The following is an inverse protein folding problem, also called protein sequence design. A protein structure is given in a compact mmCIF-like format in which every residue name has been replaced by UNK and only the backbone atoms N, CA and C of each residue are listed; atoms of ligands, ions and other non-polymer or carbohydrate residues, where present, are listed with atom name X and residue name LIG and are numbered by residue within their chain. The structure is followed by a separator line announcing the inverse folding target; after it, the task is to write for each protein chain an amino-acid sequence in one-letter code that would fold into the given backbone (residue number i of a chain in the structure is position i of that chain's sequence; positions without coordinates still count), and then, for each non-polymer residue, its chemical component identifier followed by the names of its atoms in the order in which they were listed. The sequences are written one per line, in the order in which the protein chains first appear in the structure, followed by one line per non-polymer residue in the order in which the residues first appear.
data_IF_160804522776
#
_entry.id   IF_160804522776
#
_cell.length_a   1.000
_cell.length_b   1.000
_cell.length_c   1.000
_cell.angle_alpha   90.00
_cell.angle_beta   90.00
_cell.angle_gamma   90.00
#
_symmetry.space_group_name_H-M   'P 1'
#
loop_
_entity.id
_entity.type
_entity.pdbx_description
1 polymer ?
#
# COMPACT_ATOMS: atom_id res chain seq x y z
N UNK A 1 -9.30 12.39 9.98
CA UNK A 1 -8.50 11.23 9.32
C UNK A 1 -9.75 11.11 8.22
N UNK A 2 -11.25 10.74 8.51
CA UNK A 2 -11.65 9.78 7.10
C UNK A 2 -11.63 10.44 5.93
N UNK A 3 -11.93 11.45 5.65
CA UNK A 3 -11.62 12.53 4.88
C UNK A 3 -9.97 12.35 4.12
N UNK A 4 -9.17 12.61 5.23
CA UNK A 4 -7.86 12.55 4.26
C UNK A 4 -7.26 11.22 4.17
N UNK A 5 -7.60 9.93 4.99
CA UNK A 5 -7.57 9.10 4.43
C UNK A 5 -8.17 8.54 2.79
N UNK A 6 -9.53 8.97 2.99
CA UNK A 6 -10.33 8.92 1.28
C UNK A 6 -9.55 9.79 0.39
N UNK A 7 -9.23 10.64 0.49
CA UNK A 7 -8.06 11.65 -0.60
C UNK A 7 -6.89 11.34 -1.01
N UNK A 8 -6.24 10.59 0.04
CA UNK A 8 -5.03 9.69 -0.06
C UNK A 8 -5.15 8.63 -0.75
N UNK A 9 -6.39 7.98 -0.59
CA UNK A 9 -6.95 6.79 -1.88
C UNK A 9 -7.10 6.69 -3.17
N UNK A 10 -7.87 7.96 -3.50
CA UNK A 10 -8.12 8.75 -4.53
C UNK A 10 -6.89 8.89 -5.10
N UNK A 11 -5.89 9.96 -4.95
CA UNK A 11 -4.25 9.96 -5.68
C UNK A 11 -4.11 8.48 -5.85
N UNK A 12 -3.85 8.04 -4.64
CA UNK A 12 -3.53 6.43 -5.15
C UNK A 12 -3.16 5.61 -6.06
N UNK A 13 -4.91 6.07 -6.68
CA UNK A 13 -5.26 4.95 -7.64
C UNK A 13 -4.90 5.16 -9.03
N UNK A 14 -4.74 6.63 -9.29
CA UNK A 14 -3.46 7.13 -10.73
C UNK A 14 -2.18 6.87 -10.21
N UNK A 15 -1.50 6.41 -9.63
CA UNK A 15 0.05 6.70 -9.40
C UNK A 15 0.07 5.49 -9.86
N UNK A 16 -0.28 4.22 -9.67
CA UNK A 16 0.23 2.62 -10.43
C UNK A 16 -0.04 3.10 -12.19
N UNK A 17 -0.89 3.59 -13.18
CA UNK A 17 -0.73 3.46 -14.49
C UNK A 17 0.45 4.49 -15.11
N UNK A 18 0.93 5.21 -14.40
CA UNK A 18 1.67 6.35 -14.47
C UNK A 18 3.19 5.51 -14.47
N UNK A 19 3.32 4.78 -13.49
CA UNK A 19 4.15 3.45 -13.44
C UNK A 19 4.29 2.83 -14.38
N UNK A 20 3.38 2.03 -13.91
CA UNK A 20 3.02 0.49 -15.76
C UNK A 20 3.56 1.53 -16.97
N UNK A 21 2.81 2.75 -17.21
CA UNK A 21 3.20 2.75 -18.69
C UNK A 21 4.89 3.61 -18.40
N UNK A 22 5.62 4.07 -17.49
CA UNK A 22 7.57 4.50 -17.99
C UNK A 22 7.88 3.11 -17.64
N UNK A 23 7.08 1.99 -16.82
CA UNK A 23 8.09 1.08 -17.22
C UNK A 23 8.11 0.48 -18.06
N UNK A 24 6.81 0.30 -18.88
CA UNK A 24 6.66 -0.33 -20.34
C UNK A 24 7.57 0.52 -21.43
N UNK A 25 7.38 1.68 -21.12
CA UNK A 25 8.44 2.20 -22.11
C UNK A 25 9.92 2.42 -21.76
N UNK A 26 10.32 2.30 -20.64
CA UNK A 26 11.88 1.89 -21.04
C UNK A 26 11.99 0.60 -20.41
N UNK A 27 11.21 -0.50 -21.12
CA UNK A 27 11.81 -1.73 -21.70
C UNK A 27 11.52 -2.69 -20.62
N UNK A 28 11.01 -2.36 -19.26
CA UNK A 28 11.13 -3.18 -17.96
C UNK A 28 9.77 -4.33 -18.86
N UNK A 29 10.37 -5.92 -18.03
CA UNK A 29 9.55 -7.02 -18.76
C UNK A 29 8.71 -6.96 -17.31
N UNK A 30 7.50 -6.25 -17.18
CA UNK A 30 6.52 -6.96 -15.81
C UNK A 30 6.23 -8.02 -15.11
N UNK A 31 6.36 -9.16 -16.60
CA UNK A 31 6.18 -10.57 -15.46
C UNK A 31 7.82 -11.25 -14.94
N UNK A 32 9.25 -10.00 -15.36
CA UNK A 32 10.16 -10.79 -14.60
C UNK A 32 10.66 -10.26 -13.23
N UNK A 33 11.69 -10.58 -12.53
CA UNK A 33 11.53 -9.99 -11.12
C UNK A 33 12.21 -8.31 -11.05
N UNK A 34 11.97 -7.93 -12.33
CA UNK A 34 12.56 -5.96 -12.42
C UNK A 34 10.88 -5.71 -12.29
N UNK A 35 10.18 -6.19 -12.75
CA UNK A 35 9.11 -6.02 -12.60
C UNK A 35 7.94 -5.59 -11.27
N UNK A 36 8.47 -6.41 -10.50
CA UNK A 36 7.90 -6.88 -9.27
C UNK A 36 6.75 -5.58 -8.65
N UNK A 37 7.33 -3.91 -8.52
CA UNK A 37 6.84 -3.20 -7.64
C UNK A 37 5.55 -2.75 -8.72
N UNK A 38 5.55 -3.00 -9.73
CA UNK A 38 3.90 -2.43 -10.76
C UNK A 38 3.01 -3.32 -10.01
N UNK A 39 2.82 -4.98 -9.77
CA UNK A 39 1.94 -5.07 -9.49
C UNK A 39 1.63 -4.53 -7.39
N UNK A 40 2.77 -4.58 -7.15
CA UNK A 40 2.55 -3.80 -5.90
C UNK A 40 1.91 -2.31 -5.42
N UNK A 41 2.75 -1.47 -6.94
CA UNK A 41 2.08 -0.35 -6.68
C UNK A 41 0.43 -0.52 -7.43
N UNK A 42 -0.16 -1.13 -7.67
CA UNK A 42 -1.27 -1.47 -8.11
C UNK A 42 -2.19 -1.93 -7.04
N UNK A 43 -1.53 -2.42 -6.00
CA UNK A 43 -2.49 -3.29 -4.94
C UNK A 43 -2.42 -2.21 -4.04
N UNK A 44 -1.60 -1.61 -3.89
CA UNK A 44 -1.01 -0.48 -2.62
C UNK A 44 -0.93 0.85 -2.60
N UNK A 45 -1.02 1.28 -4.00
CA UNK A 45 -0.64 3.05 -3.79
C UNK A 45 -1.88 3.93 -3.11
N UNK A 46 -2.81 3.30 -3.25
CA UNK A 46 -4.16 3.99 -2.58
C UNK A 46 -3.64 3.77 -1.03
N UNK A 47 -3.71 2.71 -0.54
CA UNK A 47 -3.06 2.95 1.08
C UNK A 47 -2.01 3.21 1.15
N UNK A 48 -0.72 3.60 0.68
CA UNK A 48 0.65 4.18 0.87
C UNK A 48 -0.13 5.95 0.88
N UNK A 49 -1.01 6.64 -0.28
CA UNK A 49 -1.64 7.52 0.13
C UNK A 49 -2.40 7.87 1.04
N UNK A 50 -2.90 7.22 1.41
CA UNK A 50 -4.10 6.85 2.57
C UNK A 50 -2.81 7.40 3.89
N UNK A 51 -1.78 6.21 4.28
CA UNK A 51 -0.73 6.91 5.04
C UNK A 51 0.09 7.86 5.50
N UNK A 52 0.58 8.70 4.16
CA UNK A 52 1.29 9.67 4.13
C UNK A 52 0.14 10.60 4.21
N UNK A 53 -1.03 11.08 3.81
CA UNK A 53 -2.05 11.67 4.30
C UNK A 53 -2.31 11.56 5.45
N UNK A 54 -2.21 10.87 6.31
CA UNK A 54 -2.68 10.71 7.48
C UNK A 54 -1.78 11.34 8.67
N UNK A 55 -0.08 10.85 8.25
CA UNK A 55 0.59 11.53 8.53
C UNK A 55 1.07 13.20 8.87
N UNK A 56 0.99 13.60 7.60
CA UNK A 56 0.55 15.16 7.75
C UNK A 56 -0.51 15.49 8.10
N UNK A 57 -2.05 15.15 8.28
CA UNK A 57 -2.95 15.27 9.16
C UNK A 57 -2.72 15.38 10.69
N UNK A 58 -1.88 14.19 10.64
CA UNK A 58 -1.35 14.22 12.03
C UNK A 58 -0.69 15.16 13.16
N UNK A 59 0.60 15.37 11.98
CA UNK A 59 1.43 16.36 11.94
C UNK A 59 0.69 17.84 12.01
N UNK A 60 -0.04 18.52 11.39
CA UNK A 60 -1.11 19.49 11.30
C UNK A 60 -1.53 19.29 12.20
N UNK A 61 -2.58 18.62 12.83
CA UNK A 61 -3.23 18.45 14.01
C UNK A 61 -2.57 18.51 15.25
N UNK A 62 -1.00 17.90 15.54
CA UNK A 62 -0.08 18.24 16.41
C UNK A 62 0.90 19.14 16.74
N UNK A 63 0.85 20.34 15.68
CA UNK A 63 1.93 21.05 16.03
C UNK A 63 3.34 21.04 15.55
N UNK A 64 3.49 19.40 15.53
CA UNK A 64 5.02 19.35 15.54
C UNK A 64 5.03 17.98 14.90
N UNK A 65 6.36 17.62 14.06
CA UNK A 65 6.37 16.37 13.66
C UNK A 65 6.88 15.52 14.64
N UNK A 66 7.36 15.74 15.57
CA UNK A 66 7.30 14.36 16.71
C UNK A 66 6.55 13.94 17.75
N UNK A 67 5.65 15.14 17.89
CA UNK A 67 4.18 14.56 18.41
C UNK A 67 3.26 13.94 17.38
N UNK A 68 3.25 14.70 16.18
CA UNK A 68 2.67 13.60 15.25
C UNK A 68 3.00 12.23 14.75
N UNK A 69 4.32 12.23 14.87
CA UNK A 69 5.03 11.12 14.80
C UNK A 69 4.66 10.06 15.86
N UNK A 70 4.77 10.52 17.37
CA UNK A 70 4.21 9.66 18.36
C UNK A 70 2.84 9.37 18.61
N UNK A 71 2.30 10.11 18.28
CA UNK A 71 0.73 9.74 17.69
C UNK A 71 0.26 8.96 16.54
N UNK A 72 1.28 8.74 15.49
CA UNK A 72 1.03 7.69 14.54
C UNK A 72 2.01 6.28 14.92
N UNK A 73 2.90 6.37 16.03
CA UNK A 73 3.03 5.32 16.17
C UNK A 73 2.41 4.58 17.43
N UNK A 74 1.10 5.05 17.88
CA UNK A 74 -0.11 4.58 18.68
C UNK A 74 -1.48 4.04 18.36
N UNK A 75 -1.09 4.69 16.79
CA UNK A 75 -2.27 4.38 16.06
C UNK A 75 -2.24 2.86 15.07
N UNK A 76 -3.47 2.13 15.29
CA UNK A 76 -3.60 0.86 15.51
C UNK A 76 -3.58 0.65 13.83
N UNK A 77 -4.59 1.61 13.15
CA UNK A 77 -4.76 1.67 11.86
C UNK A 77 -3.35 2.20 10.65
N UNK A 78 -2.83 3.13 11.15
CA UNK A 78 -1.72 3.43 10.83
C UNK A 78 -0.72 2.58 10.78
N UNK A 79 -0.22 1.73 11.92
CA UNK A 79 0.60 0.50 11.93
C UNK A 79 0.39 -0.59 11.03
N UNK A 80 -1.31 -0.99 10.78
CA UNK A 80 -1.35 -1.77 10.29
C UNK A 80 -1.15 -1.41 8.80
N UNK A 81 -1.63 -0.47 8.05
CA UNK A 81 -1.66 0.09 6.82
C UNK A 81 -0.14 0.21 6.82
N UNK A 82 0.93 0.39 7.24
CA UNK A 82 2.58 0.48 7.08
C UNK A 82 3.22 -1.18 7.07
N UNK A 83 2.29 -1.89 8.17
CA UNK A 83 2.74 -3.37 7.85
C UNK A 83 2.51 -3.86 6.32
N UNK A 84 1.43 -3.89 6.14
CA UNK A 84 0.49 -4.04 4.65
C UNK A 84 1.62 -3.36 3.76
N UNK A 85 2.15 -2.45 3.84
CA UNK A 85 2.66 -1.49 2.60
C UNK A 85 3.80 -1.95 2.79
N UNK A 86 4.91 -2.32 3.50
CA UNK A 86 6.00 -3.22 3.94
C UNK A 86 5.77 -4.73 3.18
N UNK A 87 5.07 -5.48 3.66
CA UNK A 87 4.94 -7.14 4.30
C UNK A 87 4.73 -7.77 2.49
N UNK A 88 3.89 -7.03 1.58
CA UNK A 88 3.42 -7.26 0.41
C UNK A 88 4.27 -6.98 -0.94
N UNK A 89 4.97 -5.90 -0.62
CA UNK A 89 6.34 -5.82 -1.69
C UNK A 89 7.48 -6.85 -1.20
N UNK A 90 7.61 -7.37 -0.36
CA UNK A 90 8.75 -8.23 0.38
C UNK A 90 8.03 -9.82 0.10
N UNK A 91 6.36 -9.93 -0.29
CA UNK A 91 6.36 -11.12 -0.46
C UNK A 91 6.52 -11.72 -1.54
N UNK A 92 5.98 -9.89 -2.75
CA UNK A 92 6.00 -10.15 -4.53
C UNK A 92 7.24 -10.52 -4.96
N UNK A 93 8.31 -10.15 -4.12
CA UNK A 93 9.88 -9.95 -3.96
C UNK A 93 10.20 -11.29 -3.75
N UNK A 94 9.87 -11.80 -2.85
CA UNK A 94 9.98 -13.21 -2.73
C UNK A 94 9.61 -14.18 -3.62
N UNK A 95 8.08 -14.21 -3.81
CA UNK A 95 7.45 -15.19 -4.57
C UNK A 95 8.29 -14.85 -5.85
N UNK A 96 8.89 -13.67 -6.69
CA UNK A 96 9.21 -13.61 -7.83
C UNK A 96 10.91 -14.06 -7.80
N UNK A 97 11.39 -14.08 -6.70
CA UNK A 97 12.57 -14.73 -6.46
C UNK A 97 12.79 -16.63 -6.59
N UNK A 98 11.54 -17.11 -6.39
CA UNK A 98 11.31 -18.17 -6.08
C UNK A 98 10.60 -18.97 -7.43
N UNK A 99 10.79 -17.71 -8.37
CA UNK A 99 10.26 -18.37 -10.03
C UNK A 99 8.99 -18.11 -10.14
N UNK A 100 7.84 -17.43 -9.15
CA UNK A 100 6.29 -17.27 -9.40
C UNK A 100 6.96 -15.86 -10.95
N UNK A 101 6.08 -16.16 -11.64
CA UNK A 101 6.02 -15.28 -12.90
C UNK A 101 4.12 -15.57 -13.22
N UNK A 102 3.27 -14.41 -13.37
CA UNK A 102 2.19 -14.29 -13.67
C UNK A 102 1.40 -14.37 -14.77
N UNK A 103 2.47 -15.14 -15.99
CA UNK A 103 2.15 -15.12 -17.24
C UNK A 103 0.59 -15.99 -17.83
N UNK A 104 -0.08 -15.99 -16.60
CA UNK A 104 -1.67 -16.44 -16.79
C UNK A 104 -2.16 -15.97 -16.43
N UNK A 105 -3.87 -15.69 -16.86
CA UNK A 105 -4.86 -14.48 -16.03
C UNK A 105 -4.59 -15.46 -14.82
N UNK A 106 -4.89 -16.65 -14.20
CA UNK A 106 -5.30 -17.40 -12.95
C UNK A 106 -4.03 -16.88 -12.41
N UNK A 107 -2.62 -17.16 -12.20
CA UNK A 107 -1.77 -16.45 -11.89
C UNK A 107 -1.55 -14.65 -11.43
N UNK A 108 -1.96 -14.06 -12.17
CA UNK A 108 -2.24 -12.59 -12.58
C UNK A 108 -3.39 -12.16 -11.60
N UNK A 109 -4.51 -12.97 -11.27
CA UNK A 109 -5.16 -12.96 -10.08
C UNK A 109 -5.02 -13.75 -8.99
N UNK A 110 -4.02 -14.51 -8.75
CA UNK A 110 -3.77 -14.55 -7.65
C UNK A 110 -2.83 -14.19 -6.71
N UNK A 111 -1.95 -13.09 -7.97
CA UNK A 111 -1.26 -12.20 -7.31
C UNK A 111 -1.82 -11.23 -6.75
N UNK A 112 -3.16 -10.61 -7.48
CA UNK A 112 -3.17 -9.12 -7.29
C UNK A 112 -4.68 -9.59 -6.21
N UNK A 113 -5.12 -10.93 -5.62
CA UNK A 113 -5.84 -11.34 -4.67
C UNK A 113 -4.95 -11.14 -3.33
N UNK A 114 -3.47 -12.14 -3.57
CA UNK A 114 -3.24 -11.76 -2.25
C UNK A 114 -2.26 -10.87 -2.02
N UNK A 115 -1.97 -9.72 -2.97
CA UNK A 115 -1.72 -8.72 -3.25
C UNK A 115 -2.35 -7.58 -2.35
N UNK A 116 -3.67 -7.72 -2.35
CA UNK A 116 -4.83 -6.39 -2.44
C UNK A 116 -5.58 -6.65 -0.91
N UNK A 117 -4.63 -6.48 0.55
CA UNK A 117 -4.52 -6.72 1.56
C UNK A 117 -5.30 -5.06 1.88
N UNK A 118 -5.60 -4.29 1.16
CA UNK A 118 -6.20 -2.69 1.79
C UNK A 118 -7.11 -2.50 2.30
N UNK A 119 -8.00 -3.99 3.27
CA UNK A 119 -8.75 -4.19 4.01
C UNK A 119 -8.49 -4.55 5.10
N UNK A 120 -6.97 -4.53 5.61
CA UNK A 120 -6.55 -4.97 6.99
C UNK A 120 -6.66 -3.87 7.87
N UNK A 121 -6.40 -2.41 7.29
CA UNK A 121 -6.16 -1.37 8.42
C UNK A 121 -7.94 -0.77 8.67
N UNK A 122 -8.64 -0.99 7.75
CA UNK A 122 -10.11 -0.73 8.63
C UNK A 122 -10.50 -1.93 9.54
N UNK A 123 -10.15 -2.92 9.26
CA UNK A 123 -10.89 -4.28 9.77
C UNK A 123 -10.32 -4.15 11.62
N UNK A 124 -8.89 -4.10 11.16
CA UNK A 124 -8.12 -2.99 12.79
C UNK A 124 -8.88 -2.54 13.19
N UNK A 125 -9.26 -0.74 12.64
CA UNK A 125 -9.85 -0.02 13.18
C UNK A 125 -11.03 -0.94 14.01
N UNK A 126 -12.42 -1.17 13.16
CA UNK A 126 -13.34 -1.97 13.84
C UNK A 126 -13.16 -2.58 15.16
N UNK A 127 -11.80 -3.57 15.17
CA UNK A 127 -11.93 -4.52 15.89
C UNK A 127 -11.79 -3.67 17.41
N UNK A 128 -10.42 -2.74 17.48
CA UNK A 128 -10.08 -1.68 17.95
C UNK A 128 -10.81 -0.80 18.46
N UNK A 129 -12.12 -0.41 17.92
CA UNK A 129 -13.36 0.38 18.44
C UNK A 129 -13.93 -0.12 19.02
N UNK A 130 -14.25 -1.82 19.18
CA UNK A 130 -14.97 -2.83 20.17
C UNK A 130 -13.91 -2.50 21.44
N UNK A 131 -12.98 -2.36 21.67
CA UNK A 131 -12.04 -2.57 22.90
C UNK A 131 -12.31 -0.89 23.65
N UNK A 132 -12.84 0.10 22.88
CA UNK A 132 -13.11 1.78 23.96
C UNK A 132 -14.38 1.61 24.23
#
# INVERSE_FOLDING_TARGET
MAEAYGWGKLFGIAIPWIIDLGSRLAGVDVYSIEGFYIPYFYALSDQIGANVSDMFFLRRAEGSWKAGLSRYVHHPVMLASLFVIIIVPIGLLGARVMGFSPTTQTYTALETIAANLCWIPPLVGWLNEKYR
#
